data_IF_515033971913
#
_entry.id   IF_515033971913
#
_cell.length_a   1.000
_cell.length_b   1.000
_cell.length_c   1.000
_cell.angle_alpha   90.00
_cell.angle_beta   90.00
_cell.angle_gamma   90.00
#
_symmetry.space_group_name_H-M   'P 1'
#
loop_
_entity.id
_entity.type
_entity.pdbx_description
1 polymer ?
#
# COMPACT_ATOMS: atom_id res chain seq x y z
N UNK A 1 39.30 7.54 -27.66
CA UNK A 1 38.72 6.68 -26.41
C UNK A 1 38.77 7.49 -25.62
N UNK A 2 39.01 8.52 -25.13
CA UNK A 2 38.32 9.29 -23.82
C UNK A 2 37.02 10.10 -23.85
N UNK A 3 36.55 10.35 -24.94
CA UNK A 3 35.44 11.47 -24.65
C UNK A 3 34.06 10.39 -24.43
N UNK A 4 34.28 9.20 -24.08
CA UNK A 4 32.95 8.00 -23.54
C UNK A 4 32.96 8.42 -22.13
N UNK A 5 33.82 8.38 -21.30
CA UNK A 5 33.92 8.42 -19.53
C UNK A 5 33.73 9.58 -19.20
N UNK A 6 34.22 10.77 -19.77
CA UNK A 6 33.54 12.40 -19.46
C UNK A 6 31.98 12.62 -18.83
N UNK A 7 31.26 12.04 -20.39
CA UNK A 7 29.76 11.92 -20.74
C UNK A 7 29.31 11.01 -19.61
N UNK A 8 30.01 10.17 -18.94
CA UNK A 8 29.23 8.79 -18.12
C UNK A 8 29.44 9.78 -16.56
N UNK A 9 30.37 10.49 -16.29
CA UNK A 9 30.57 11.31 -14.92
C UNK A 9 29.96 12.77 -15.14
N UNK A 10 29.28 13.12 -16.08
CA UNK A 10 28.78 14.39 -16.19
C UNK A 10 27.62 14.19 -15.67
N UNK A 11 26.64 13.02 -16.50
CA UNK A 11 25.67 12.42 -16.41
C UNK A 11 24.91 11.75 -14.66
N UNK A 12 26.44 11.06 -14.13
CA UNK A 12 25.84 11.10 -12.95
C UNK A 12 26.27 12.30 -11.92
N UNK A 13 26.67 13.22 -11.63
CA UNK A 13 26.59 14.79 -11.22
C UNK A 13 25.53 15.24 -11.29
N UNK A 14 24.99 15.62 -12.63
CA UNK A 14 23.33 15.78 -12.94
C UNK A 14 22.32 15.10 -12.23
N UNK A 15 22.51 14.03 -12.10
CA UNK A 15 21.28 13.25 -11.54
C UNK A 15 21.68 13.55 -9.71
N UNK A 16 22.70 14.03 -9.30
CA UNK A 16 23.03 13.97 -8.01
C UNK A 16 22.64 15.75 -7.52
N UNK A 17 22.76 16.49 -8.61
CA UNK A 17 22.88 17.41 -8.21
C UNK A 17 21.34 17.97 -8.70
N UNK A 18 20.23 16.94 -9.24
CA UNK A 18 18.59 17.16 -8.91
C UNK A 18 18.24 16.49 -7.89
N UNK A 19 18.69 15.85 -7.38
CA UNK A 19 18.21 15.34 -5.68
C UNK A 19 18.34 16.27 -4.39
N UNK A 20 19.58 17.42 -4.61
CA UNK A 20 19.58 18.23 -3.88
C UNK A 20 18.82 19.08 -3.32
N UNK A 21 17.52 19.51 -4.86
CA UNK A 21 16.84 20.70 -4.54
C UNK A 21 15.35 20.28 -4.44
N UNK A 22 14.93 18.95 -3.88
CA UNK A 22 14.26 18.89 -3.22
C UNK A 22 13.59 19.37 -1.34
N UNK A 23 13.21 20.25 -1.22
CA UNK A 23 13.22 20.51 0.21
C UNK A 23 13.00 19.45 1.10
N UNK A 24 13.46 18.75 2.17
CA UNK A 24 13.36 17.64 2.86
C UNK A 24 12.01 17.58 3.17
N UNK A 25 11.34 18.67 3.50
CA UNK A 25 10.00 18.51 3.60
C UNK A 25 9.05 18.15 2.47
N UNK A 26 9.56 18.12 1.00
CA UNK A 26 8.70 17.56 0.42
C UNK A 26 8.95 15.98 -0.15
N UNK A 27 9.61 15.40 0.19
CA UNK A 27 10.16 13.92 -0.02
C UNK A 27 9.11 13.33 0.49
N UNK A 28 8.38 12.68 -0.84
CA UNK A 28 7.24 11.24 -0.46
C UNK A 28 7.51 10.38 -0.13
N UNK A 29 7.06 9.79 1.23
CA UNK A 29 7.09 8.44 1.14
C UNK A 29 6.50 7.38 1.66
N UNK A 30 6.14 5.99 1.65
CA UNK A 30 5.06 5.29 2.10
C UNK A 30 4.91 5.71 3.61
N UNK A 31 3.38 5.85 4.17
CA UNK A 31 3.41 5.81 5.41
C UNK A 31 2.99 4.16 6.03
N UNK A 32 2.23 3.77 5.30
CA UNK A 32 1.61 2.27 6.22
C UNK A 32 1.24 1.64 4.36
N UNK A 33 1.17 0.32 4.29
CA UNK A 33 0.26 -0.31 3.63
C UNK A 33 -0.86 -1.08 4.63
N UNK A 34 -1.92 -0.97 4.06
CA UNK A 34 -3.08 -1.54 5.18
C UNK A 34 -3.59 -2.76 3.71
N UNK A 35 -3.25 -4.29 4.51
CA UNK A 35 -4.48 -5.38 3.50
C UNK A 35 -5.50 -5.75 4.67
N UNK A 36 -6.86 -5.92 3.55
CA UNK A 36 -7.93 -6.20 4.40
C UNK A 36 -8.36 -7.39 3.89
N UNK A 37 -8.84 -8.37 4.31
CA UNK A 37 -9.85 -9.44 3.86
C UNK A 37 -11.17 -9.43 4.16
N UNK A 38 -12.13 -9.40 3.50
CA UNK A 38 -13.39 -9.03 3.90
C UNK A 38 -14.17 -10.70 4.04
N UNK A 39 -14.62 -11.12 4.56
CA UNK A 39 -14.87 -12.76 5.07
C UNK A 39 -16.60 -12.32 5.13
N UNK A 40 -17.19 -11.51 5.80
CA UNK A 40 -18.43 -11.09 5.94
C UNK A 40 -19.51 -11.99 6.55
N UNK A 41 -18.71 -13.11 7.11
CA UNK A 41 -19.61 -13.84 8.03
C UNK A 41 -18.48 -14.31 9.54
N UNK A 42 -19.00 -14.60 10.60
CA UNK A 42 -18.38 -14.68 11.97
C UNK A 42 -17.46 -16.59 11.56
N UNK A 43 -17.00 -17.10 12.52
CA UNK A 43 -16.31 -18.48 12.59
C UNK A 43 -15.23 -19.13 12.02
N UNK A 44 -14.83 -19.68 11.73
CA UNK A 44 -13.64 -20.48 10.68
C UNK A 44 -13.65 -19.75 9.82
N UNK A 45 -14.07 -19.11 9.01
CA UNK A 45 -14.00 -18.52 7.73
C UNK A 45 -13.05 -17.14 8.10
N UNK A 46 -13.13 -16.54 9.59
CA UNK A 46 -12.00 -15.66 9.79
C UNK A 46 -10.80 -15.77 10.02
N UNK A 47 -10.73 -17.00 10.92
CA UNK A 47 -9.33 -17.86 11.62
C UNK A 47 -8.90 -18.63 10.11
N UNK A 48 -9.19 -19.06 9.03
CA UNK A 48 -8.58 -19.00 7.99
C UNK A 48 -7.46 -18.19 7.28
N UNK A 49 -8.81 -16.93 7.13
CA UNK A 49 -8.26 -15.66 6.79
C UNK A 49 -7.00 -15.11 7.68
N UNK A 50 -7.04 -15.09 8.50
CA UNK A 50 -5.92 -15.04 9.70
C UNK A 50 -4.74 -15.40 9.36
N UNK A 51 -5.13 -16.71 9.01
CA UNK A 51 -3.56 -17.64 8.62
C UNK A 51 -3.26 -16.99 7.36
N UNK A 52 -4.15 -17.01 6.34
CA UNK A 52 -4.17 -16.44 4.98
C UNK A 52 -2.35 -15.27 4.92
N UNK A 53 -3.52 -13.95 6.21
CA UNK A 53 -2.74 -12.73 6.28
C UNK A 53 -1.50 -12.76 7.10
N UNK A 54 -1.09 -14.07 8.01
CA UNK A 54 0.00 -14.28 8.80
C UNK A 54 0.48 -15.06 8.07
N UNK A 55 1.05 -15.71 7.38
CA UNK A 55 1.35 -16.45 6.50
C UNK A 55 2.18 -15.80 4.97
N UNK A 56 0.72 -14.49 5.24
CA UNK A 56 1.81 -13.83 3.94
C UNK A 56 2.33 -12.36 3.96
N UNK A 57 2.24 -11.94 5.22
CA UNK A 57 2.55 -11.31 6.02
C UNK A 57 3.74 -11.14 7.09
N UNK A 58 3.91 -12.09 7.63
CA UNK A 58 4.89 -12.82 9.02
C UNK A 58 4.38 -12.06 10.34
N UNK A 59 3.25 -10.72 10.38
CA UNK A 59 2.66 -10.44 11.41
C UNK A 59 1.00 -11.22 11.94
N UNK A 60 1.15 -10.71 12.94
CA UNK A 60 -0.58 -10.84 13.21
C UNK A 60 -1.24 -10.10 13.15
N UNK A 61 -2.64 -10.71 12.49
CA UNK A 61 -3.41 -9.75 11.79
C UNK A 61 -4.25 -9.36 12.85
N UNK A 62 -5.16 -8.51 13.04
CA UNK A 62 -6.46 -7.65 13.87
C UNK A 62 -7.66 -8.02 13.09
N UNK A 63 -8.23 -8.81 13.75
CA UNK A 63 -9.86 -9.01 13.99
C UNK A 63 -10.53 -7.55 13.63
N UNK A 64 -11.84 -7.44 12.62
CA UNK A 64 -12.43 -6.02 12.52
C UNK A 64 -13.91 -6.72 12.57
N UNK A 65 -14.64 -6.14 13.87
CA UNK A 65 -15.69 -6.26 14.00
C UNK A 65 -16.96 -5.59 13.24
N UNK A 66 -18.14 -5.41 12.77
CA UNK A 66 -18.92 -4.96 11.98
C UNK A 66 -19.34 -3.92 12.94
N UNK A 67 -18.97 -2.36 12.17
CA UNK A 67 -19.42 -1.29 12.83
C UNK A 67 -21.10 -0.94 13.01
N UNK A 68 -22.32 -1.80 12.48
CA UNK A 68 -23.45 -1.29 12.09
C UNK A 68 -23.95 -2.83 12.29
N UNK A 69 -24.93 -3.04 12.92
CA UNK A 69 -26.20 -4.43 12.22
C UNK A 69 -27.13 -4.32 11.28
N UNK A 70 -26.81 -5.16 10.14
CA UNK A 70 -27.48 -4.98 8.81
C UNK A 70 -28.39 -6.53 8.58
N UNK A 71 -29.66 -6.40 8.76
CA UNK A 71 -30.43 -7.36 8.38
C UNK A 71 -30.35 -8.49 7.22
N UNK A 72 -30.32 -8.03 6.26
CA UNK A 72 -30.18 -8.61 5.08
C UNK A 72 -28.95 -9.61 4.84
N UNK A 73 -27.89 -9.29 5.52
CA UNK A 73 -26.54 -10.09 5.86
C UNK A 73 -26.16 -10.94 6.92
N UNK A 74 -27.36 -10.65 7.54
CA UNK A 74 -27.27 -11.02 8.99
C UNK A 74 -26.64 -10.98 9.60
N UNK A 75 -25.51 -9.69 10.02
CA UNK A 75 -24.65 -9.26 10.86
C UNK A 75 -24.62 -8.49 12.14
N UNK A 76 -24.32 -8.77 13.23
CA UNK A 76 -24.49 -7.91 13.87
C UNK A 76 -23.53 -7.11 14.49
N UNK A 77 -23.81 -5.74 15.20
CA UNK A 77 -22.84 -5.01 15.44
C UNK A 77 -21.87 -5.55 16.62
N UNK A 78 -20.08 -5.61 16.10
CA UNK A 78 -19.72 -5.96 17.03
C UNK A 78 -19.24 -7.06 16.53
N UNK A 79 -19.76 -7.66 15.58
CA UNK A 79 -19.90 -9.42 15.08
C UNK A 79 -18.09 -9.63 14.25
N UNK A 80 -17.55 -10.62 14.53
CA UNK A 80 -16.07 -10.20 13.09
C UNK A 80 -16.47 -10.69 12.42
N UNK A 81 -16.04 -9.98 11.23
CA UNK A 81 -16.64 -10.11 9.47
C UNK A 81 -15.24 -9.79 8.62
N UNK A 82 -14.07 -9.69 9.36
CA UNK A 82 -13.34 -9.17 8.53
C UNK A 82 -11.85 -9.46 9.89
N UNK A 83 -10.60 -9.49 8.06
CA UNK A 83 -9.34 -9.38 9.45
C UNK A 83 -8.29 -8.33 8.61
N UNK A 84 -7.24 -7.59 9.33
CA UNK A 84 -6.62 -6.46 8.46
C UNK A 84 -4.85 -6.70 9.17
N UNK A 85 -4.06 -6.47 8.28
CA UNK A 85 -2.69 -6.06 8.92
C UNK A 85 -1.89 -4.86 7.94
N UNK A 86 -1.44 -4.27 8.89
CA UNK A 86 -0.84 -3.03 8.81
C UNK A 86 0.80 -2.76 8.93
N UNK A 87 1.21 -2.92 7.31
CA UNK A 87 2.30 -2.64 7.08
C UNK A 87 3.24 -1.66 7.44
N UNK A 88 4.89 -1.33 7.74
CA UNK A 88 5.15 -0.36 7.63
C UNK A 88 7.14 -0.38 7.47
N UNK A 89 7.33 0.74 6.71
CA UNK A 89 9.01 0.84 6.70
C UNK A 89 9.41 -0.35 5.76
N UNK A 90 10.22 -1.31 5.93
CA UNK A 90 10.54 -2.05 5.16
C UNK A 90 9.56 -2.89 4.56
N UNK A 91 9.03 -3.75 5.55
CA UNK A 91 8.33 -4.77 5.20
C UNK A 91 7.25 -4.26 4.15
N UNK A 92 6.60 -2.99 4.47
CA UNK A 92 5.85 -2.35 3.51
C UNK A 92 6.59 -2.59 1.93
N UNK A 93 7.25 -1.65 2.13
CA UNK A 93 8.29 -1.29 0.54
C UNK A 93 8.34 -3.35 -0.52
N UNK A 94 8.99 -3.68 0.53
CA UNK A 94 9.14 -5.30 0.34
C UNK A 94 7.33 -6.01 -0.25
N UNK A 95 6.72 -5.87 0.64
CA UNK A 95 5.20 -6.28 0.08
C UNK A 95 4.65 -5.23 -1.23
N UNK A 96 4.81 -4.33 -1.25
CA UNK A 96 3.90 -3.26 -2.43
C UNK A 96 5.13 -4.04 -3.38
N UNK A 97 6.28 -4.97 -3.47
CA UNK A 97 7.51 -5.00 -4.92
C UNK A 97 6.68 -6.13 -5.20
N UNK A 98 5.90 -6.90 -4.34
CA UNK A 98 5.58 -8.16 -4.62
C UNK A 98 4.23 -8.57 -4.85
N UNK A 99 3.34 -7.48 -4.49
CA UNK A 99 1.85 -6.84 -5.17
C UNK A 99 2.43 -6.16 -6.80
N UNK A 100 3.21 -5.65 -6.84
CA UNK A 100 3.44 -4.88 -8.28
C UNK A 100 3.91 -5.98 -9.46
N UNK A 101 4.99 -7.09 -8.86
CA UNK A 101 5.03 -8.31 -9.63
C UNK A 101 3.63 -9.26 -10.21
N UNK A 102 2.63 -9.09 -9.13
CA UNK A 102 1.56 -10.16 -9.31
C UNK A 102 0.82 -9.14 -10.43
N UNK A 103 0.73 -7.62 -10.67
CA UNK A 103 -0.04 -7.08 -11.62
C UNK A 103 0.73 -6.81 -12.76
N UNK A 104 2.13 -7.64 -12.69
CA UNK A 104 2.67 -7.25 -14.16
C UNK A 104 2.99 -5.61 -14.46
N UNK A 105 3.37 -5.43 -12.73
CA UNK A 105 3.91 -3.50 -12.70
C UNK A 105 2.60 -2.59 -13.52
N UNK A 106 1.63 -2.44 -13.54
CA UNK A 106 0.35 -1.89 -14.44
C UNK A 106 -0.28 -1.68 -12.77
N UNK A 107 -0.86 -0.02 -13.14
CA UNK A 107 -1.75 -0.09 -11.77
C UNK A 107 -3.03 0.96 -13.06
N UNK A 108 -4.05 1.21 -12.38
CA UNK A 108 -5.14 1.81 -13.07
C UNK A 108 -4.86 3.16 -12.29
N UNK A 109 -4.97 4.28 -13.77
CA UNK A 109 -5.23 5.98 -12.60
C UNK A 109 -6.01 6.03 -11.98
N UNK A 110 -7.36 5.63 -11.99
CA UNK A 110 -8.58 5.10 -11.28
C UNK A 110 -8.32 4.43 -9.63
N UNK A 111 -7.26 3.78 -9.94
CA UNK A 111 -6.92 3.47 -8.45
C UNK A 111 -6.22 4.21 -7.40
N UNK A 112 -6.08 5.33 -7.69
CA UNK A 112 -5.47 6.71 -7.30
C UNK A 112 -5.83 7.41 -6.83
N UNK A 113 -6.17 7.72 -5.15
CA UNK A 113 -7.38 8.55 -4.69
C UNK A 113 -6.11 9.94 -4.75
N UNK A 114 -7.28 10.85 -4.39
CA UNK A 114 -7.05 12.77 -4.57
C UNK A 114 -5.81 13.08 -3.54
N UNK A 115 -5.77 12.40 -2.57
CA UNK A 115 -5.03 12.68 -1.45
C UNK A 115 -2.93 11.50 -2.32
N UNK A 116 -3.29 10.83 -3.38
CA UNK A 116 -2.47 10.22 -3.87
C UNK A 116 -2.30 8.95 -3.28
N UNK A 117 -2.72 8.24 -2.30
CA UNK A 117 -3.09 6.87 -1.69
C UNK A 117 -3.44 6.20 -3.05
N UNK A 118 -2.83 4.42 -3.53
CA UNK A 118 -3.85 3.87 -3.93
C UNK A 118 -3.86 2.60 -3.38
N UNK A 119 -5.29 1.82 -3.90
CA UNK A 119 -5.91 0.72 -3.84
C UNK A 119 -5.61 -0.40 -4.93
N UNK A 120 -5.36 -1.24 -4.64
CA UNK A 120 -5.10 -2.30 -5.45
C UNK A 120 -6.15 -3.53 -4.57
N UNK A 121 -7.21 -3.62 -5.30
CA UNK A 121 -8.09 -5.20 -5.29
C UNK A 121 -7.29 -6.28 -5.82
N UNK A 122 -6.91 -7.63 -5.46
CA UNK A 122 -6.21 -8.86 -6.19
C UNK A 122 -7.66 -9.94 -5.21
N UNK A 123 -7.90 -10.61 -6.80
CA UNK A 123 -8.69 -11.21 -6.65
C UNK A 123 -8.33 -12.59 -5.66
N UNK A 124 -6.99 -13.38 -6.12
CA UNK A 124 -6.48 -14.70 -5.30
C UNK A 124 -5.34 -14.19 -4.71
N UNK A 125 -5.08 -14.43 -3.07
CA UNK A 125 -3.47 -13.97 -2.19
C UNK A 125 -2.46 -14.93 -3.16
N UNK A 126 -3.21 -15.49 -3.85
CA UNK A 126 -2.05 -16.61 -4.79
C UNK A 126 -1.30 -16.51 -5.11
N UNK A 127 -1.92 -15.42 -6.33
CA UNK A 127 -1.18 -14.88 -7.28
C UNK A 127 -0.04 -13.78 -6.88
N UNK A 128 0.13 -13.60 -5.75
CA UNK A 128 1.45 -12.98 -4.76
C UNK A 128 2.50 -13.80 -4.83
N UNK A 129 3.36 -13.71 -5.73
CA UNK A 129 5.05 -14.45 -5.41
C UNK A 129 5.34 -14.78 -3.75
N UNK A 130 5.75 -16.21 -3.79
CA UNK A 130 6.10 -16.83 -2.56
C UNK A 130 5.45 -16.94 -1.69
N UNK A 131 3.93 -17.48 -1.90
CA UNK A 131 2.91 -18.06 -1.41
C UNK A 131 2.64 -19.41 -2.16
N UNK A 132 2.27 -20.07 -1.09
CA UNK A 132 2.11 -22.02 -1.46
C UNK A 132 0.48 -22.08 -1.23
N UNK A 133 0.33 -22.77 -2.15
CA UNK A 133 -1.50 -22.88 -1.67
C UNK A 133 -1.45 -24.21 -0.85
N UNK A 134 -2.27 -23.36 0.43
CA UNK A 134 -2.62 -24.22 1.22
C UNK A 134 -4.64 -24.50 1.50
N UNK A 135 -4.33 -26.14 1.06
CA UNK A 135 -6.29 -26.49 1.13
C UNK A 135 -6.88 -26.15 2.40
N UNK A 136 -6.37 -26.06 3.34
CA UNK A 136 -6.64 -25.96 4.81
C UNK A 136 -7.73 -24.31 4.77
N UNK A 137 -6.60 -23.24 4.33
CA UNK A 137 -6.40 -22.21 4.44
C UNK A 137 -8.09 -21.79 3.11
N UNK A 138 -7.93 -22.02 1.88
CA UNK A 138 -8.97 -21.52 1.19
C UNK A 138 -8.22 -20.29 -0.16
N UNK A 139 -8.81 -19.95 -0.81
CA UNK A 139 -8.71 -18.75 -1.95
C UNK A 139 -9.23 -17.86 -1.07
N UNK A 140 -8.78 -16.48 -1.10
CA UNK A 140 -9.21 -15.25 -0.05
C UNK A 140 -8.86 -14.07 -1.15
N UNK A 141 -10.02 -13.07 -1.48
CA UNK A 141 -9.42 -11.91 -2.16
C UNK A 141 -9.30 -11.26 -1.11
N UNK A 142 -8.28 -10.02 -1.43
CA UNK A 142 -7.89 -9.07 -0.44
C UNK A 142 -7.52 -7.37 -1.56
N UNK A 143 -7.85 -6.77 -0.32
CA UNK A 143 -7.75 -5.11 -0.98
C UNK A 143 -6.46 -4.50 -0.06
N UNK A 144 -5.63 -3.93 -1.00
CA UNK A 144 -4.44 -3.43 -0.33
C UNK A 144 -4.47 -1.86 -0.72
N UNK A 145 -3.83 -1.10 0.64
CA UNK A 145 -4.18 0.52 0.17
C UNK A 145 -2.75 0.42 0.94
N UNK A 146 -1.72 1.67 0.44
CA UNK A 146 -1.02 1.90 0.02
C UNK A 146 -1.38 3.47 0.33
N UNK A 147 -0.93 3.88 1.54
CA UNK A 147 -0.70 5.43 2.22
C UNK A 147 0.73 6.29 1.67
N UNK A 148 0.69 7.55 1.20
CA UNK A 148 1.83 8.12 1.22
C UNK A 148 1.71 9.21 2.38
N UNK A 149 3.06 9.73 2.65
CA UNK A 149 2.74 10.64 3.53
C UNK A 149 4.76 11.84 2.70
N UNK A 150 3.93 13.01 3.57
CA UNK A 150 5.17 14.02 3.43
C UNK A 150 5.43 14.16 5.26
N UNK A 151 6.87 14.66 5.34
CA UNK A 151 7.21 15.13 6.71
C UNK A 151 6.36 16.38 6.91
N UNK A 152 5.92 16.13 8.25
CA UNK A 152 4.88 17.61 8.76
C UNK A 152 3.06 16.89 8.85
N UNK A 153 3.56 15.66 8.51
CA UNK A 153 1.32 14.90 8.27
C UNK A 153 1.42 14.64 9.45
N UNK A 154 1.87 14.30 10.36
CA UNK A 154 1.56 14.57 11.84
C UNK A 154 0.76 15.33 12.33
N UNK A 155 0.35 16.72 12.27
CA UNK A 155 -0.43 17.88 11.88
C UNK A 155 -1.49 17.26 12.11
N UNK A 156 -2.28 16.60 11.36
CA UNK A 156 -3.58 16.58 11.11
C UNK A 156 -3.51 15.03 11.96
N UNK A 157 -2.70 14.50 12.57
CA UNK A 157 -3.04 13.35 13.50
C UNK A 157 -2.77 13.37 14.90
N UNK A 158 -2.26 14.87 15.23
CA UNK A 158 -2.07 14.92 16.92
C UNK A 158 -3.22 15.96 17.85
N UNK A 159 -3.60 15.28 18.93
CA UNK A 159 -4.27 15.62 20.24
C UNK A 159 -5.18 16.70 19.14
N UNK A 160 -4.74 17.82 19.25
CA UNK A 160 -5.28 18.81 18.13
C UNK A 160 -4.75 19.22 16.95
N UNK A 161 -5.92 18.25 16.30
CA UNK A 161 -5.33 18.31 14.77
C UNK A 161 -5.72 19.47 13.93
N UNK A 162 -4.79 20.10 13.51
CA UNK A 162 -4.78 21.11 12.10
C UNK A 162 -4.58 20.66 10.65
N UNK A 163 -5.30 21.03 9.80
CA UNK A 163 -5.28 21.36 8.36
C UNK A 163 -3.64 20.89 7.89
N UNK A 164 -3.47 20.35 7.31
CA UNK A 164 -2.89 20.33 5.75
C UNK A 164 -2.64 21.54 4.97
N UNK A 165 -1.59 22.09 4.65
CA UNK A 165 -2.05 23.46 3.57
C UNK A 165 -1.89 23.09 2.47
N UNK A 166 -2.82 23.29 1.26
CA UNK A 166 -2.63 22.60 0.09
C UNK A 166 -2.04 22.67 -0.63
N UNK A 167 -0.94 23.93 -0.79
CA UNK A 167 0.43 23.16 -1.13
C UNK A 167 1.11 21.85 -0.87
N UNK A 168 0.89 21.57 0.51
CA UNK A 168 2.08 20.66 0.85
C UNK A 168 1.08 19.19 0.61
N UNK A 169 0.03 19.37 0.34
CA UNK A 169 -0.80 17.95 -0.29
C UNK A 169 -0.01 17.72 -0.94
N UNK A 170 -0.27 15.77 -1.26
CA UNK A 170 0.33 15.20 -2.17
C UNK A 170 -0.80 14.78 -3.35
N UNK A 171 -0.06 15.59 -4.48
CA UNK A 171 -1.64 15.22 -5.88
C UNK A 171 -1.13 13.53 -6.06
N UNK A 172 -2.60 13.41 -6.77
CA UNK A 172 -2.67 11.88 -7.60
C UNK A 172 -1.01 11.87 -9.09
N UNK A 173 -0.89 13.47 -9.50
CA UNK A 173 0.25 13.37 -10.54
C UNK A 173 1.37 12.77 -9.73
N UNK A 174 1.90 13.84 -8.64
CA UNK A 174 3.17 13.40 -7.91
C UNK A 174 2.72 12.37 -7.17
N UNK A 175 1.75 11.64 -6.83
CA UNK A 175 2.08 10.05 -6.83
C UNK A 175 2.41 9.17 -7.94
N UNK A 176 1.82 9.34 -9.20
CA UNK A 176 2.40 8.54 -10.15
C UNK A 176 4.01 8.78 -10.73
N UNK A 177 4.09 10.13 -10.35
CA UNK A 177 6.10 9.85 -10.75
C UNK A 177 6.57 9.20 -10.04
N UNK A 178 6.04 9.16 -8.52
CA UNK A 178 6.94 8.31 -7.48
C UNK A 178 6.64 6.65 -7.81
N UNK A 179 5.54 6.21 -7.81
CA UNK A 179 5.19 4.87 -8.13
C UNK A 179 6.24 4.20 -9.70
N UNK A 180 6.05 5.61 -10.34
CA UNK A 180 7.16 4.70 -11.83
C UNK A 180 8.81 5.17 -11.35
N UNK A 181 8.90 6.15 -10.49
CA UNK A 181 10.62 6.41 -10.15
C UNK A 181 11.19 5.50 -9.34
N UNK A 182 10.43 5.02 -8.31
CA UNK A 182 10.46 3.76 -7.11
C UNK A 182 9.93 2.67 -7.44
N UNK A 183 9.09 1.99 -8.15
CA UNK A 183 9.08 0.95 -8.19
C UNK A 183 8.75 0.77 -9.93
N UNK A 184 9.03 1.32 -10.95
CA UNK A 184 8.99 0.88 -11.93
C UNK A 184 7.81 0.54 -12.65
N UNK A 185 6.60 1.12 -11.90
CA UNK A 185 4.98 0.85 -12.30
C UNK A 185 4.75 1.72 -13.87
N UNK A 186 4.15 1.12 -14.58
CA UNK A 186 3.25 1.88 -15.35
C UNK A 186 1.97 1.98 -14.86
N UNK A 187 1.33 3.02 -15.00
CA UNK A 187 -0.19 3.71 -14.80
C UNK A 187 -1.12 4.11 -16.33
N UNK A 188 -2.16 3.12 -16.40
CA UNK A 188 -2.56 3.14 -17.54
C UNK A 188 -4.68 4.04 -17.47
#
# INVERSE_FOLDING_TARGET
>A
MTETLDNKENNEQMNNTNSKNTTDMRVIEIEKVVINIGVGKSGDPIERAKMALKDLTGQEPSVRGAKKSVRDFGIHKGEPIGTMVTLRRDNAIEFIKRIFSSKSNTIKRSSIDINGNISIGIKEHIDIPGIKYNPDIGIFGMDVCVSLKRPGYRIAKRRNPDKIGKFHRISPEESVLFFQQKFGVEVI
#
